data_IF_792293126806
#
_entry.id   IF_792293126806
#
_cell.length_a   1.000
_cell.length_b   1.000
_cell.length_c   1.000
_cell.angle_alpha   90.00
_cell.angle_beta   90.00
_cell.angle_gamma   90.00
#
_symmetry.space_group_name_H-M   'P 1'
#
loop_
_entity.id
_entity.type
_entity.pdbx_description
1 polymer ?
#
# COMPACT_ATOMS: atom_id res chain seq x y z
N UNK A 1 11.04 -0.23 15.45
CA UNK A 1 9.49 -0.83 16.63
C UNK A 1 8.32 0.26 15.95
N UNK A 2 8.32 1.34 15.58
CA UNK A 2 7.56 2.73 15.25
C UNK A 2 6.02 1.92 14.44
N UNK A 3 6.66 1.47 12.81
CA UNK A 3 5.73 1.09 12.15
C UNK A 3 5.22 -0.17 12.70
N UNK A 4 6.45 -1.59 13.19
CA UNK A 4 5.36 -2.67 13.82
C UNK A 4 4.69 -2.71 14.91
N UNK A 5 4.98 -1.56 15.68
CA UNK A 5 3.71 -1.03 16.68
C UNK A 5 2.67 -0.37 16.40
N UNK A 6 2.47 0.14 15.36
CA UNK A 6 1.27 0.87 14.44
C UNK A 6 0.73 -0.30 14.01
N UNK A 7 0.87 -0.59 13.19
CA UNK A 7 0.72 -1.81 12.17
C UNK A 7 0.09 -3.09 13.13
N UNK A 8 0.44 -3.19 14.40
CA UNK A 8 -0.32 -4.05 15.08
C UNK A 8 -1.32 -3.44 15.76
N UNK A 9 -1.56 -2.26 16.19
CA UNK A 9 -2.37 -1.53 16.82
C UNK A 9 -3.48 -1.29 15.75
N UNK A 10 -3.20 -0.67 14.72
CA UNK A 10 -4.32 -0.58 13.55
C UNK A 10 -5.29 -2.22 13.38
N UNK A 11 -4.11 -3.36 13.18
CA UNK A 11 -4.83 -4.38 12.48
C UNK A 11 -5.61 -5.52 13.89
N UNK A 12 -5.35 -4.45 15.19
CA UNK A 12 -6.36 -5.33 16.31
C UNK A 12 -7.90 -4.51 16.24
N UNK A 13 -7.47 -3.71 15.85
CA UNK A 13 -9.05 -2.48 15.34
C UNK A 13 -10.21 -2.52 14.51
N UNK A 14 -9.95 -3.63 12.96
CA UNK A 14 -10.63 -4.32 12.54
C UNK A 14 -11.51 -5.63 12.35
N UNK A 15 -12.52 -5.96 11.41
CA UNK A 15 -12.86 -7.26 11.81
C UNK A 15 -11.72 -8.63 11.31
N UNK A 16 -11.88 -9.84 11.24
CA UNK A 16 -11.52 -10.70 11.07
C UNK A 16 -10.89 -10.54 9.46
N UNK A 17 -12.25 -10.39 9.01
CA UNK A 17 -12.45 -10.04 7.64
C UNK A 17 -11.56 -8.92 7.15
N UNK A 18 -11.88 -7.88 7.37
CA UNK A 18 -11.43 -7.18 6.99
C UNK A 18 -9.49 -6.70 7.30
N UNK A 19 -9.28 -7.16 8.67
CA UNK A 19 -7.79 -7.58 8.81
C UNK A 19 -6.29 -8.43 7.57
N UNK A 20 -7.27 -9.33 6.92
CA UNK A 20 -6.29 -9.45 5.58
C UNK A 20 -6.53 -8.61 4.80
N UNK A 21 -7.33 -7.90 4.27
CA UNK A 21 -7.26 -6.99 3.10
C UNK A 21 -6.13 -5.83 3.70
N UNK A 22 -6.29 -5.08 4.72
CA UNK A 22 -6.13 -4.24 6.02
C UNK A 22 -4.12 -4.87 5.41
N UNK A 23 -3.97 -5.54 6.25
CA UNK A 23 -2.85 -6.46 5.74
C UNK A 23 -1.97 -6.27 4.56
N UNK A 24 -2.91 -6.30 3.93
CA UNK A 24 -2.26 -6.80 2.27
C UNK A 24 -2.06 -5.51 1.50
N UNK A 25 -2.67 -4.55 2.00
CA UNK A 25 -2.51 -3.09 1.69
C UNK A 25 -1.28 -2.46 2.30
N UNK A 26 -1.19 -2.56 3.27
CA UNK A 26 0.13 -2.44 4.64
C UNK A 26 1.33 -2.70 3.84
N UNK A 27 1.08 -3.78 3.26
CA UNK A 27 2.51 -4.77 2.58
C UNK A 27 2.66 -4.23 1.41
N UNK A 28 1.60 -3.60 0.63
CA UNK A 28 1.32 -3.17 -0.75
C UNK A 28 2.29 -1.99 -0.75
N UNK A 29 1.58 -0.93 0.32
CA UNK A 29 2.40 0.12 0.57
C UNK A 29 3.63 0.40 1.14
N UNK A 30 4.63 -0.07 1.66
CA UNK A 30 5.39 -0.49 2.12
C UNK A 30 6.39 -0.92 1.64
N UNK A 31 5.83 -1.80 0.07
CA UNK A 31 7.04 -2.37 -0.76
C UNK A 31 7.14 -1.45 -1.79
N UNK A 32 6.05 -0.43 -2.07
CA UNK A 32 6.53 0.75 -2.95
C UNK A 32 7.05 1.92 -2.67
N UNK A 33 7.00 2.06 -1.16
CA UNK A 33 7.83 2.78 -0.67
C UNK A 33 9.30 2.46 -0.90
N UNK A 34 9.30 0.75 -0.50
CA UNK A 34 10.95 0.28 -0.47
C UNK A 34 11.76 0.24 -2.08
N UNK A 35 10.80 0.11 -2.90
CA UNK A 35 10.87 0.77 -4.35
C UNK A 35 11.59 1.61 -5.11
N UNK A 36 10.58 3.09 -4.67
CA UNK A 36 10.46 4.13 -4.50
C UNK A 36 12.65 4.92 -4.75
N UNK A 37 11.92 3.64 -2.62
CA UNK A 37 13.72 4.61 -2.09
C UNK A 37 14.91 4.10 -2.59
N UNK A 38 14.61 3.14 -3.40
CA UNK A 38 15.65 2.12 -4.15
C UNK A 38 16.12 3.12 -5.51
N UNK A 39 14.91 3.01 -6.30
CA UNK A 39 15.10 4.18 -7.53
C UNK A 39 15.59 5.47 -7.13
N UNK A 40 15.49 6.03 -5.56
CA UNK A 40 16.28 7.74 -5.42
C UNK A 40 17.69 7.27 -4.99
N UNK A 41 17.96 6.03 -4.33
CA UNK A 41 19.25 5.93 -4.13
C UNK A 41 20.06 5.46 -5.72
N UNK A 42 20.01 4.22 -5.98
CA UNK A 42 20.39 3.64 -7.49
C UNK A 42 20.11 4.44 -8.53
N UNK A 43 18.84 4.96 -8.92
CA UNK A 43 19.00 5.91 -10.32
C UNK A 43 18.59 7.44 -10.54
N UNK A 44 19.12 8.04 -9.55
CA UNK A 44 18.75 9.15 -8.94
C UNK A 44 17.52 10.00 -9.17
N UNK A 45 16.43 8.86 -8.85
CA UNK A 45 15.35 9.32 -9.10
C UNK A 45 14.85 10.75 -7.61
N UNK A 46 14.10 11.40 -7.89
CA UNK A 46 13.52 12.66 -7.31
C UNK A 46 12.68 11.84 -5.72
N UNK A 47 12.81 11.95 -4.94
CA UNK A 47 11.71 11.46 -3.62
C UNK A 47 10.16 11.87 -3.62
N UNK A 48 9.23 11.45 -3.98
CA UNK A 48 8.34 11.87 -4.72
C UNK A 48 6.86 11.01 -4.01
N UNK A 49 5.88 11.68 -3.12
CA UNK A 49 5.12 10.58 -2.39
C UNK A 49 4.00 10.55 -3.84
N UNK A 50 3.80 11.38 -4.66
CA UNK A 50 3.10 11.47 -5.81
C UNK A 50 3.11 9.71 -6.63
N UNK A 51 4.68 9.75 -7.04
CA UNK A 51 5.14 8.25 -7.57
C UNK A 51 4.74 7.28 -6.93
N UNK A 52 5.18 7.01 -5.58
CA UNK A 52 4.54 6.18 -5.04
C UNK A 52 3.17 5.90 -4.98
N UNK A 53 2.20 6.85 -5.06
CA UNK A 53 0.84 6.86 -5.20
C UNK A 53 0.37 6.37 -6.23
N UNK A 54 0.77 6.54 -7.34
CA UNK A 54 0.89 6.27 -8.60
C UNK A 54 1.15 5.05 -9.54
N UNK A 55 2.16 4.36 -8.35
CA UNK A 55 2.52 3.31 -8.58
C UNK A 55 1.60 2.10 -7.58
N UNK A 56 0.90 2.65 -6.65
CA UNK A 56 0.23 1.89 -5.76
C UNK A 56 -1.48 1.80 -6.52
N UNK A 57 -1.65 2.82 -7.35
CA UNK A 57 -2.90 2.42 -8.36
C UNK A 57 -2.87 2.12 -9.27
N UNK A 58 -1.68 1.75 -10.13
CA UNK A 58 -1.65 0.68 -10.75
C UNK A 58 -1.45 0.02 -10.78
N UNK A 59 -0.46 -1.08 -9.23
CA UNK A 59 -0.50 -2.33 -8.82
C UNK A 59 -1.69 -2.46 -8.00
N UNK A 60 -2.89 -1.89 -7.75
CA UNK A 60 -3.99 -2.18 -7.01
C UNK A 60 -5.45 -2.50 -8.55
N UNK A 61 -5.35 -1.88 -9.81
CA UNK A 61 -5.86 -2.07 -11.25
C UNK A 61 -5.17 -3.58 -11.11
N UNK A 62 -3.90 -3.94 -11.34
CA UNK A 62 -3.30 -5.08 -11.63
C UNK A 62 -4.37 -6.04 -10.49
N UNK A 63 -4.30 -6.15 -9.49
CA UNK A 63 -4.67 -6.60 -8.31
C UNK A 63 -6.28 -7.02 -8.40
N UNK A 64 -6.74 -6.14 -9.06
CA UNK A 64 -8.16 -6.19 -9.39
C UNK A 64 -8.23 -7.20 -10.66
N UNK A 65 -7.80 -6.96 -11.15
CA UNK A 65 -7.54 -7.65 -12.67
C UNK A 65 -7.44 -9.40 -12.40
N UNK A 66 -6.51 -9.68 -11.47
CA UNK A 66 -6.47 -10.88 -10.59
C UNK A 66 -7.60 -11.43 -9.94
N UNK A 67 -8.72 -10.83 -9.61
CA UNK A 67 -9.62 -10.96 -8.46
C UNK A 67 -9.44 -10.49 -7.20
N UNK A 68 -8.99 -9.84 -6.75
CA UNK A 68 -8.15 -8.97 -5.43
C UNK A 68 -9.20 -7.83 -5.88
N UNK A 69 -10.41 -7.67 -5.86
CA UNK A 69 -11.34 -6.69 -5.99
C UNK A 69 -11.83 -5.52 -4.47
N UNK A 70 -11.91 -6.21 -3.53
CA UNK A 70 -11.62 -5.94 -2.26
C UNK A 70 -10.57 -5.07 -1.82
N UNK A 71 -9.53 -5.32 -2.46
CA UNK A 71 -8.38 -4.63 -2.26
C UNK A 71 -8.36 -3.26 -3.24
N UNK A 72 -8.63 -3.04 -4.08
CA UNK A 72 -8.70 -2.28 -4.88
C UNK A 72 -9.46 -1.39 -4.69
N UNK A 73 -10.61 -1.44 -4.05
CA UNK A 73 -12.27 -1.17 -3.56
C UNK A 73 -11.35 -0.28 -2.34
N UNK A 74 -10.69 -0.61 -1.29
CA UNK A 74 -10.03 -0.37 -0.36
C UNK A 74 -9.18 0.77 -0.70
N UNK A 75 -8.58 0.61 -1.42
CA UNK A 75 -7.23 1.54 -2.06
C UNK A 75 -7.65 2.79 -2.70
N UNK A 76 -8.89 2.60 -3.26
CA UNK A 76 -9.60 3.49 -3.96
C UNK A 76 -10.19 4.41 -3.33
N UNK A 77 -11.19 3.72 -2.18
CA UNK A 77 -11.37 4.98 -1.48
C UNK A 77 -10.53 5.56 -0.27
N UNK A 78 -9.21 4.67 -0.13
CA UNK A 78 -8.41 6.07 0.62
C UNK A 78 -7.53 6.82 -0.15
N UNK A 79 -7.40 6.55 -1.37
CA UNK A 79 -6.85 7.71 -2.55
C UNK A 79 -7.53 8.78 -2.95
N UNK A 80 -8.91 8.64 -2.77
CA UNK A 80 -9.92 9.76 -3.26
C UNK A 80 -9.98 10.97 -1.97
N UNK A 81 -9.29 10.72 -0.81
CA UNK A 81 -9.50 11.99 0.29
C UNK A 81 -8.29 12.28 0.24
#
# INVERSE_FOLDING_TARGET
LIFSSWWSHVVRGVSKEAKKELNSVIILVAWEIWKHRNDCIFNNATPSTAAVLDALARESLLLCTAGARALHELLARSLST
#
